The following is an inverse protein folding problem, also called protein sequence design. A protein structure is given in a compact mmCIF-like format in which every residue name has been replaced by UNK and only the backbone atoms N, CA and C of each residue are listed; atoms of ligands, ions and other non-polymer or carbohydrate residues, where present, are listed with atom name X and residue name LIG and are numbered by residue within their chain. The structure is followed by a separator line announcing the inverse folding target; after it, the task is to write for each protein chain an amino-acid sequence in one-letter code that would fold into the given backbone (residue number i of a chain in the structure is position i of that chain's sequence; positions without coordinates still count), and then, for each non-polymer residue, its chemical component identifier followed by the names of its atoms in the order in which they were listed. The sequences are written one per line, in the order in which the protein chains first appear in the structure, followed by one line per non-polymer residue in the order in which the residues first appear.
data_IF_065603891218
#
_entry.id   IF_065603891218
#
_cell.length_a   1.000
_cell.length_b   1.000
_cell.length_c   1.000
_cell.angle_alpha   90.00
_cell.angle_beta   90.00
_cell.angle_gamma   90.00
#
_symmetry.space_group_name_H-M   'P 1'
#
loop_
_entity.id
_entity.type
_entity.pdbx_description
1 polymer ?
#
# COMPACT_ATOMS: atom_id res chain seq x y z
N UNK A 1 -20.39 2.57 -5.10
CA UNK A 1 -19.91 2.81 -6.10
C UNK A 1 -19.31 3.85 -5.91
N UNK A 2 -17.97 3.43 -5.67
CA UNK A 2 -17.11 4.02 -5.82
C UNK A 2 -16.44 4.66 -6.98
N UNK A 3 -16.44 6.26 -7.65
CA UNK A 3 -16.07 6.81 -9.09
C UNK A 3 -14.80 6.26 -8.95
N UNK A 4 -14.10 5.85 -10.15
CA UNK A 4 -12.72 5.19 -10.09
C UNK A 4 -11.97 7.22 -10.24
N UNK A 5 -11.66 7.25 -8.79
CA UNK A 5 -11.13 8.51 -8.67
C UNK A 5 -9.57 8.78 -9.21
N UNK A 6 -9.06 7.92 -10.09
CA UNK A 6 -7.86 7.69 -10.64
C UNK A 6 -7.86 8.12 -12.24
N UNK A 7 -9.31 8.07 -12.69
CA UNK A 7 -9.25 8.28 -14.26
C UNK A 7 -8.80 9.32 -14.98
N UNK A 8 -7.86 9.45 -16.16
CA UNK A 8 -7.43 10.12 -17.26
C UNK A 8 -8.74 11.19 -17.86
N UNK A 9 -9.22 12.00 -17.42
CA UNK A 9 -10.43 13.01 -18.43
C UNK A 9 -9.67 13.34 -19.86
N UNK A 10 -8.27 13.82 -19.92
CA UNK A 10 -8.11 14.53 -21.01
C UNK A 10 -6.47 14.17 -20.90
N UNK A 11 -6.08 13.77 -22.33
CA UNK A 11 -4.62 13.59 -22.99
C UNK A 11 -4.44 14.68 -24.33
N UNK A 12 -3.52 16.00 -24.09
CA UNK A 12 -3.52 16.88 -24.82
C UNK A 12 -1.99 16.94 -25.41
N UNK A 13 -1.63 17.49 -26.55
CA UNK A 13 -0.78 17.38 -27.17
C UNK A 13 -0.07 18.59 -27.73
N UNK A 14 0.68 19.49 -27.01
CA UNK A 14 1.00 21.02 -27.16
C UNK A 14 1.99 21.74 -27.89
N UNK A 15 2.27 22.69 -28.69
CA UNK A 15 3.62 22.91 -29.56
C UNK A 15 3.59 24.33 -29.13
N UNK A 16 5.06 24.68 -29.40
CA UNK A 16 5.01 26.30 -29.15
C UNK A 16 4.91 27.03 -30.69
N UNK A 17 3.97 28.03 -31.20
CA UNK A 17 3.95 28.08 -32.42
C UNK A 17 4.58 30.08 -32.23
N UNK A 18 5.39 29.77 -33.37
CA UNK A 18 6.15 31.15 -33.45
C UNK A 18 4.95 32.48 -33.34
N UNK A 19 4.13 32.36 -34.49
CA UNK A 19 3.19 33.42 -34.80
C UNK A 19 2.28 33.69 -33.19
N UNK A 20 1.59 32.18 -33.07
CA UNK A 20 0.14 32.32 -32.76
C UNK A 20 0.85 31.80 -30.60
N UNK A 21 2.24 32.01 -30.74
CA UNK A 21 2.30 31.19 -28.95
C UNK A 21 2.05 29.95 -28.95
N UNK A 22 1.80 29.34 -27.79
CA UNK A 22 1.54 27.99 -27.06
C UNK A 22 0.30 27.81 -27.94
N UNK A 23 -0.31 26.39 -28.33
CA UNK A 23 -1.39 26.26 -29.16
C UNK A 23 -1.60 24.23 -28.72
N UNK A 24 -2.60 24.24 -28.55
CA UNK A 24 -2.90 22.37 -28.69
C UNK A 24 -2.77 22.39 -30.07
N UNK A 25 -2.32 21.20 -30.60
CA UNK A 25 -2.74 20.51 -31.70
C UNK A 25 -3.42 19.42 -31.70
N UNK A 26 -2.89 18.78 -30.75
CA UNK A 26 -4.07 17.27 -30.58
C UNK A 26 -4.50 17.20 -28.98
N UNK A 27 -6.25 16.98 -28.92
CA UNK A 27 -6.52 16.74 -27.54
C UNK A 27 -7.89 15.58 -27.75
N UNK A 28 -7.30 14.66 -26.79
CA UNK A 28 -8.20 13.63 -27.00
C UNK A 28 -8.67 13.39 -25.31
N UNK A 29 -10.15 13.32 -25.29
CA UNK A 29 -11.75 13.41 -26.03
C UNK A 29 -11.23 14.67 -26.67
N UNK A 30 -11.74 14.97 -27.90
CA UNK A 30 -11.65 16.56 -28.70
C UNK A 30 -12.73 17.68 -28.15
N UNK A 31 -11.95 18.56 -28.05
CA UNK A 31 -12.39 19.89 -27.44
C UNK A 31 -12.89 20.05 -26.02
N UNK A 32 -12.25 18.70 -25.10
CA UNK A 32 -12.84 18.98 -23.60
C UNK A 32 -11.93 20.22 -23.10
N UNK A 33 -11.31 20.62 -23.03
CA UNK A 33 -10.61 22.00 -23.15
C UNK A 33 -10.75 23.24 -23.58
N UNK A 34 -11.51 24.06 -23.37
CA UNK A 34 -12.23 25.52 -23.95
C UNK A 34 -10.81 25.99 -23.99
N UNK A 35 -11.10 26.77 -25.31
CA UNK A 35 -9.51 27.93 -25.88
C UNK A 35 -9.63 29.12 -24.79
N UNK A 36 -10.35 29.55 -24.03
CA UNK A 36 -10.13 30.23 -22.83
C UNK A 36 -9.83 30.31 -21.68
N UNK A 37 -9.41 28.55 -21.08
CA UNK A 37 -9.55 27.76 -19.89
C UNK A 37 -8.06 27.69 -19.93
N UNK A 38 -7.50 27.30 -21.76
CA UNK A 38 -6.11 26.99 -21.83
C UNK A 38 -5.46 28.18 -22.17
N UNK A 39 -5.97 29.28 -22.83
CA UNK A 39 -5.14 30.63 -22.91
C UNK A 39 -4.55 31.14 -21.15
N UNK A 40 -5.56 30.61 -19.85
CA UNK A 40 -5.43 30.93 -18.95
C UNK A 40 -4.22 30.48 -18.07
N UNK A 41 -3.90 29.34 -18.82
CA UNK A 41 -2.57 28.95 -17.98
C UNK A 41 -1.19 28.25 -19.05
N UNK A 42 -1.32 28.82 -20.43
CA UNK A 42 -0.77 28.12 -21.38
C UNK A 42 0.75 28.71 -21.30
N UNK A 43 0.81 29.64 -20.76
CA UNK A 43 2.36 29.99 -20.05
C UNK A 43 3.30 29.02 -19.02
N UNK A 44 2.43 28.19 -18.39
CA UNK A 44 2.87 27.17 -17.09
C UNK A 44 2.68 26.42 -18.20
N UNK A 45 1.97 25.62 -19.16
CA UNK A 45 2.02 24.45 -19.83
C UNK A 45 3.55 24.52 -20.45
N UNK A 46 3.98 25.75 -21.31
CA UNK A 46 5.31 25.77 -22.19
C UNK A 46 6.22 26.68 -21.24
N UNK A 47 6.67 26.43 -20.28
CA UNK A 47 7.52 27.66 -19.20
C UNK A 47 8.74 27.98 -20.19
N UNK A 48 9.47 29.10 -19.58
CA UNK A 48 10.66 29.45 -19.55
C UNK A 48 11.52 27.84 -20.05
N UNK A 49 12.59 28.16 -20.55
CA UNK A 49 13.83 27.19 -20.83
C UNK A 49 14.38 26.65 -19.55
N UNK A 50 14.41 27.27 -18.89
CA UNK A 50 14.83 27.10 -17.52
C UNK A 50 14.21 25.59 -16.79
N UNK A 51 12.79 25.54 -17.21
CA UNK A 51 11.92 24.94 -16.51
C UNK A 51 11.83 23.33 -17.53
N UNK A 52 12.25 23.33 -18.89
CA UNK A 52 11.92 22.27 -19.22
C UNK A 52 12.36 21.32 -18.75
N UNK A 53 12.19 19.93 -19.31
CA UNK A 53 12.90 18.61 -18.58
C UNK A 53 12.91 18.59 -17.02
N UNK A 54 11.32 19.45 -16.10
CA UNK A 54 10.88 18.53 -15.10
C UNK A 54 9.28 18.68 -15.34
N UNK A 55 8.80 17.32 -14.61
CA UNK A 55 7.77 17.89 -14.76
C UNK A 55 7.14 18.67 -13.78
N UNK A 56 5.76 19.20 -14.74
CA UNK A 56 4.77 20.20 -14.01
C UNK A 56 3.68 19.91 -13.74
N UNK A 57 3.15 20.52 -12.20
CA UNK A 57 1.81 19.51 -11.67
C UNK A 57 1.64 21.08 -11.68
N UNK A 58 0.26 21.71 -12.57
CA UNK A 58 -0.62 22.43 -12.34
C UNK A 58 -1.89 22.31 -11.80
N UNK A 59 -2.34 22.90 -11.06
CA UNK A 59 -4.23 22.84 -10.36
C UNK A 59 -4.68 24.23 -11.05
N UNK A 60 -5.52 24.20 -11.96
CA UNK A 60 -6.31 25.21 -12.54
C UNK A 60 -7.82 24.65 -12.46
N UNK A 61 -9.03 25.66 -11.68
CA UNK A 61 -9.92 25.40 -12.02
C UNK A 61 -10.79 23.86 -11.89
N UNK A 62 -10.37 23.28 -10.97
CA UNK A 62 -11.12 21.84 -10.79
C UNK A 62 -10.48 20.74 -11.30
N UNK A 63 -9.73 21.05 -12.01
CA UNK A 63 -8.43 19.87 -13.00
C UNK A 63 -6.68 20.13 -12.37
N UNK A 64 -6.17 19.00 -12.58
CA UNK A 64 -5.03 18.90 -12.22
C UNK A 64 -4.41 18.79 -13.28
N UNK A 65 -3.63 19.23 -14.26
CA UNK A 65 -2.97 19.26 -15.32
C UNK A 65 -1.44 19.25 -15.06
N UNK A 66 -1.09 17.88 -15.70
CA UNK A 66 0.33 17.02 -15.20
C UNK A 66 0.90 17.21 -16.62
N UNK A 67 2.14 18.17 -17.02
CA UNK A 67 2.89 17.95 -17.97
C UNK A 67 4.27 17.82 -17.73
N UNK A 68 4.72 17.33 -19.12
CA UNK A 68 6.27 17.06 -19.74
C UNK A 68 7.02 18.43 -20.80
N UNK A 69 7.29 19.74 -20.57
CA UNK A 69 7.60 20.12 -21.23
C UNK A 69 9.25 19.91 -21.82
N UNK A 70 8.98 19.42 -22.66
CA UNK A 70 10.50 19.05 -23.90
C UNK A 70 11.53 20.37 -24.28
N UNK A 71 12.42 20.41 -24.53
CA UNK A 71 12.63 22.02 -25.21
C UNK A 71 13.98 20.72 -25.91
N UNK A 72 13.87 20.82 -27.28
CA UNK A 72 14.83 20.12 -28.25
C UNK A 72 15.96 22.00 -29.14
N UNK A 73 16.52 22.03 -28.73
CA UNK A 73 17.47 22.93 -29.77
C UNK A 73 17.96 22.19 -30.48
N UNK A 74 17.65 22.75 -32.31
CA UNK A 74 18.55 22.15 -33.09
C UNK A 74 18.19 23.50 -34.61
N UNK A 75 19.49 23.80 -35.35
CA UNK A 75 19.33 24.70 -36.34
C UNK A 75 18.60 24.34 -37.49
N UNK A 76 17.94 22.95 -37.42
CA UNK A 76 16.98 22.65 -38.19
C UNK A 76 15.18 23.21 -38.15
N UNK A 77 15.22 23.98 -36.76
CA UNK A 77 13.61 24.22 -36.29
C UNK A 77 13.80 25.88 -36.37
N UNK A 78 12.73 26.45 -36.45
CA UNK A 78 12.68 27.99 -36.99
C UNK A 78 12.65 28.74 -35.37
N UNK A 79 13.77 29.35 -35.30
CA UNK A 79 14.19 29.40 -34.32
C UNK A 79 15.86 28.79 -33.25
N UNK A 80 15.88 27.82 -33.73
CA UNK A 80 17.20 27.20 -33.59
C UNK A 80 16.21 26.32 -32.14
N UNK A 81 15.04 26.22 -32.09
CA UNK A 81 14.48 25.07 -30.63
C UNK A 81 12.90 25.12 -30.91
N UNK A 82 12.62 23.95 -30.76
CA UNK A 82 11.26 23.11 -30.87
C UNK A 82 11.15 23.09 -29.15
N UNK A 83 9.71 23.35 -29.07
CA UNK A 83 9.25 23.30 -27.43
C UNK A 83 7.85 22.63 -27.31
N UNK A 84 8.01 21.77 -27.12
CA UNK A 84 6.48 20.53 -26.99
C UNK A 84 6.11 20.46 -25.69
N UNK A 85 5.02 19.93 -25.55
CA UNK A 85 4.26 19.14 -23.87
C UNK A 85 3.37 18.24 -24.00
N UNK A 86 3.40 17.31 -23.78
CA UNK A 86 2.53 16.31 -23.53
C UNK A 86 2.03 16.12 -22.13
N UNK A 87 0.51 16.47 -21.98
CA UNK A 87 -0.23 16.80 -20.75
C UNK A 87 -1.27 15.80 -20.77
N UNK A 88 -1.48 15.49 -19.51
CA UNK A 88 -2.46 14.85 -18.77
C UNK A 88 -3.49 15.52 -17.75
N UNK A 89 -5.07 15.85 -17.93
CA UNK A 89 -5.29 15.91 -17.32
C UNK A 89 -6.17 15.27 -16.05
N UNK A 90 -6.62 15.47 -15.02
CA UNK A 90 -6.95 14.74 -13.46
C UNK A 90 -8.19 15.87 -13.45
N UNK A 91 -9.04 15.08 -12.40
CA UNK A 91 -10.03 15.45 -11.73
C UNK A 91 -9.18 16.57 -9.91
N UNK A 92 -9.48 17.37 -9.62
CA UNK A 92 -8.70 18.46 -8.48
C UNK A 92 -7.74 17.21 -7.57
N UNK A 93 -8.85 15.91 -6.81
CA UNK A 93 -8.51 15.35 -5.89
C UNK A 93 -7.85 14.15 -5.93
N UNK A 94 -7.31 14.08 -7.54
CA UNK A 94 -6.84 13.07 -8.12
C UNK A 94 -5.03 12.65 -7.74
N UNK A 95 -4.60 11.58 -7.45
CA UNK A 95 -3.07 11.16 -6.91
C UNK A 95 -2.20 11.34 -8.50
N UNK A 96 -1.93 12.46 -9.08
CA UNK A 96 -0.86 12.26 -9.88
C UNK A 96 0.28 11.92 -10.08
N UNK A 97 1.08 10.85 -9.13
CA UNK A 97 2.09 10.67 -8.50
C UNK A 97 2.60 8.98 -9.09
N UNK A 98 1.42 8.54 -9.53
CA UNK A 98 1.98 7.26 -10.51
C UNK A 98 2.29 7.64 -11.95
N UNK A 99 1.34 8.69 -12.11
CA UNK A 99 2.03 9.34 -13.50
C UNK A 99 2.83 9.81 -14.02
N UNK A 100 3.76 10.65 -12.76
CA UNK A 100 4.96 11.27 -13.57
C UNK A 100 5.95 10.45 -13.96
N UNK A 101 6.13 8.99 -13.64
CA UNK A 101 7.06 8.27 -14.40
C UNK A 101 6.74 8.15 -15.94
N UNK A 102 5.05 7.75 -15.93
CA UNK A 102 4.63 7.76 -17.49
C UNK A 102 4.94 8.79 -18.01
N UNK A 103 4.47 10.20 -17.55
CA UNK A 103 4.63 11.69 -18.56
C UNK A 103 5.61 11.79 -19.13
N UNK A 104 6.99 11.47 -17.66
CA UNK A 104 8.70 11.70 -18.03
C UNK A 104 8.72 10.91 -19.21
N UNK A 105 8.55 9.47 -19.00
CA UNK A 105 8.69 8.54 -19.89
C UNK A 105 8.57 8.56 -21.49
N UNK A 106 7.07 8.66 -21.82
CA UNK A 106 6.66 9.74 -23.16
C UNK A 106 7.26 10.58 -23.59
N UNK A 107 7.66 11.96 -22.58
CA UNK A 107 8.35 12.97 -22.84
C UNK A 107 9.69 12.72 -23.15
N UNK A 108 10.52 11.41 -22.83
CA UNK A 108 11.59 11.36 -23.35
C UNK A 108 11.62 10.78 -24.57
N UNK A 109 10.84 9.46 -24.52
CA UNK A 109 11.35 8.73 -25.72
C UNK A 109 10.19 9.61 -26.88
N UNK A 110 9.17 10.43 -26.96
CA UNK A 110 9.42 11.51 -28.07
C UNK A 110 9.98 12.05 -28.48
N UNK A 111 11.28 13.01 -27.13
CA UNK A 111 12.25 13.15 -27.67
C UNK A 111 12.99 12.16 -28.09
N UNK A 112 13.59 11.22 -28.19
CA UNK A 112 13.99 10.49 -28.91
C UNK A 112 13.75 9.92 -30.40
N UNK A 113 12.62 9.91 -30.41
CA UNK A 113 11.88 9.88 -31.90
C UNK A 113 12.27 10.88 -32.75
N UNK A 114 11.81 12.24 -32.25
CA UNK A 114 12.21 13.47 -32.59
C UNK A 114 13.75 13.28 -33.30
N UNK A 115 14.70 13.00 -32.63
CA UNK A 115 16.07 13.15 -32.74
C UNK A 115 16.20 12.05 -33.85
N UNK A 116 15.47 10.41 -33.79
CA UNK A 116 15.94 9.67 -35.13
C UNK A 116 14.96 9.74 -36.30
N UNK A 117 13.95 10.41 -35.77
CA UNK A 117 13.19 9.96 -36.99
C UNK A 117 12.76 11.45 -37.78
N UNK A 118 13.21 12.79 -37.07
CA UNK A 118 12.24 13.60 -37.24
C UNK A 118 10.67 14.00 -37.11
N UNK A 119 10.35 13.34 -36.47
CA UNK A 119 8.79 12.63 -36.52
C UNK A 119 7.68 13.95 -36.57
N UNK A 120 7.80 14.64 -35.72
CA UNK A 120 7.19 15.86 -35.64
C UNK A 120 7.62 16.92 -35.98
N UNK A 121 8.77 17.15 -36.64
CA UNK A 121 9.32 18.11 -37.32
C UNK A 121 8.50 17.88 -39.17
N UNK A 122 7.98 16.38 -40.15
CA UNK A 122 7.97 15.83 -40.60
C UNK A 122 6.01 15.65 -40.90
N UNK A 123 5.65 15.86 -39.26
CA UNK A 123 4.10 15.66 -39.68
C UNK A 123 4.15 17.14 -39.85
N UNK A 124 5.26 18.61 -39.82
CA UNK A 124 3.97 19.56 -40.12
C UNK A 124 4.07 20.17 -41.66
N UNK A 125 5.01 18.89 -42.28
CA UNK A 125 4.83 19.38 -44.03
C UNK A 125 4.25 18.06 -44.90
N UNK A 126 3.74 17.31 -44.50
CA UNK A 126 2.72 16.28 -45.53
C UNK A 126 1.48 16.20 -45.26
N UNK A 127 0.31 17.09 -45.96
CA UNK A 127 -1.12 16.76 -45.75
C UNK A 127 -1.40 15.30 -46.70
N UNK A 128 -0.63 14.08 -47.06
CA UNK A 128 -0.82 13.20 -47.36
C UNK A 128 -0.36 11.77 -47.11
N UNK A 129 -0.77 11.07 -46.37
CA UNK A 129 -0.48 9.52 -46.50
C UNK A 129 0.34 8.74 -45.12
N UNK A 130 -0.52 8.35 -44.35
CA UNK A 130 -0.46 7.27 -43.70
C UNK A 130 0.98 6.88 -43.18
N UNK A 131 0.85 8.09 -41.95
CA UNK A 131 1.70 7.59 -40.66
C UNK A 131 0.67 7.51 -39.60
N UNK A 132 0.91 6.80 -38.47
CA UNK A 132 0.03 6.95 -36.84
C UNK A 132 0.02 7.84 -36.67
N UNK A 133 -1.17 8.79 -36.74
CA UNK A 133 -1.74 10.10 -36.52
C UNK A 133 -1.31 10.27 -35.19
N UNK A 134 -0.35 11.50 -34.32
CA UNK A 134 -0.39 11.42 -32.82
C UNK A 134 -1.47 11.37 -32.17
N UNK A 135 -2.83 11.89 -33.23
CA UNK A 135 -4.00 11.52 -32.35
C UNK A 135 -4.53 9.99 -31.95
N UNK A 136 -3.68 9.38 -33.03
CA UNK A 136 -4.16 7.54 -32.72
C UNK A 136 -3.51 6.82 -31.24
N UNK A 137 -2.36 7.80 -31.27
CA UNK A 137 -1.16 7.45 -30.02
C UNK A 137 -1.97 7.99 -28.67
N UNK A 138 -2.32 8.95 -28.85
CA UNK A 138 -2.88 9.87 -27.60
C UNK A 138 -4.46 9.01 -27.49
N UNK A 139 -5.61 8.99 -28.23
CA UNK A 139 -6.30 7.68 -28.48
C UNK A 139 -6.24 6.67 -27.46
N UNK A 140 -5.46 5.43 -28.09
CA UNK A 140 -5.35 4.39 -27.99
C UNK A 140 -4.61 4.50 -26.38
N UNK A 141 -3.65 5.27 -26.26
CA UNK A 141 -2.90 5.81 -24.56
C UNK A 141 -4.31 6.22 -23.78
N UNK A 142 -4.93 7.04 -24.16
CA UNK A 142 -6.02 7.11 -23.34
C UNK A 142 -6.88 5.83 -23.05
N UNK A 143 -7.69 4.95 -23.56
CA UNK A 143 -8.47 3.94 -23.39
C UNK A 143 -7.31 3.15 -22.82
N UNK A 144 -6.23 2.53 -23.19
CA UNK A 144 -5.38 1.54 -22.38
C UNK A 144 -5.12 1.64 -21.27
N UNK A 145 -4.80 3.38 -20.71
CA UNK A 145 -4.49 3.64 -19.44
C UNK A 145 -5.41 3.57 -18.30
N UNK A 146 -6.87 3.74 -19.37
CA UNK A 146 -8.06 3.80 -18.42
C UNK A 146 -8.87 2.46 -18.34
N UNK A 147 -8.33 1.34 -19.06
CA UNK A 147 -8.82 0.32 -19.07
C UNK A 147 -8.16 -0.67 -18.13
N UNK A 148 -7.15 -1.09 -18.98
CA UNK A 148 -5.80 -1.73 -18.38
C UNK A 148 -5.01 -1.63 -17.51
N UNK A 149 -4.94 -0.02 -17.51
CA UNK A 149 -3.52 0.35 -16.72
C UNK A 149 -2.24 0.50 -17.39
N UNK A 150 -1.94 -0.56 -18.93
CA UNK A 150 -0.56 -0.57 -19.42
C UNK A 150 -1.56 -0.41 -20.63
N UNK A 151 -0.13 0.13 -21.63
CA UNK A 151 0.01 0.54 -22.88
C UNK A 151 1.00 0.05 -23.95
N UNK A 152 0.75 -0.77 -25.15
CA UNK A 152 2.14 -0.91 -25.38
C UNK A 152 1.75 -0.68 -27.24
N UNK A 153 2.29 0.52 -27.67
CA UNK A 153 1.86 1.08 -28.65
C UNK A 153 3.22 0.98 -29.72
N UNK A 154 3.35 0.79 -30.62
CA UNK A 154 4.13 0.39 -31.64
C UNK A 154 4.51 1.28 -32.59
N UNK A 155 5.41 2.45 -32.73
CA UNK A 155 5.29 3.47 -33.47
C UNK A 155 5.79 3.39 -34.95
N UNK A 156 6.89 2.50 -34.82
CA UNK A 156 7.66 1.80 -35.96
C UNK A 156 8.06 0.44 -35.81
N UNK A 157 8.85 -0.18 -36.68
CA UNK A 157 9.70 -1.61 -36.72
C UNK A 157 10.24 -1.41 -35.89
N UNK A 158 11.23 -0.31 -35.37
CA UNK A 158 12.51 0.24 -34.18
C UNK A 158 11.64 0.49 -33.08
N UNK A 159 10.68 1.37 -32.76
CA UNK A 159 10.10 1.85 -31.73
C UNK A 159 8.86 1.36 -31.24
N UNK A 160 9.20 1.11 -29.57
CA UNK A 160 7.98 1.13 -29.12
C UNK A 160 7.67 1.31 -27.80
N UNK A 161 6.49 1.95 -27.68
CA UNK A 161 6.16 2.68 -26.57
C UNK A 161 5.46 1.62 -25.19
N UNK A 162 6.50 1.49 -24.22
CA UNK A 162 5.61 0.71 -23.44
C UNK A 162 5.08 1.48 -22.15
N UNK A 163 4.40 1.27 -21.38
CA UNK A 163 3.73 2.24 -20.45
C UNK A 163 3.18 1.45 -19.23
N UNK A 164 3.49 1.57 -17.86
CA UNK A 164 2.38 0.91 -16.96
C UNK A 164 2.13 1.46 -15.86
N UNK A 165 0.95 1.31 -15.20
CA UNK A 165 0.76 2.39 -14.35
C UNK A 165 1.24 1.66 -13.19
N UNK A 166 2.11 1.99 -11.90
CA UNK A 166 2.36 1.25 -11.18
C UNK A 166 1.20 1.76 -9.89
N UNK A 167 0.82 0.89 -9.15
CA UNK A 167 -0.18 1.35 -8.40
C UNK A 167 0.80 1.89 -6.94
N UNK A 168 0.31 2.73 -6.41
CA UNK A 168 0.85 3.35 -5.18
C UNK A 168 0.54 2.30 -3.99
N UNK A 169 1.45 1.53 -4.22
CA UNK A 169 1.36 0.91 -2.44
C UNK A 169 1.62 1.70 -1.42
N UNK A 170 0.72 1.26 -0.58
CA UNK A 170 1.52 2.14 0.62
C UNK A 170 2.74 1.92 1.47
N UNK A 171 3.10 3.39 2.53
CA UNK A 171 4.61 3.41 2.86
C UNK A 171 4.43 2.03 3.70
N UNK A 172 5.68 1.66 3.61
CA UNK A 172 6.04 0.46 4.38
C UNK A 172 6.00 0.34 5.96
N UNK A 173 5.12 -0.80 5.88
CA UNK A 173 5.17 -1.10 7.36
C UNK A 173 6.05 -1.35 8.00
N UNK A 174 5.86 -0.63 9.05
CA UNK A 174 7.63 -1.40 10.09
C UNK A 174 6.99 -2.42 10.98
N UNK A 175 7.48 -3.86 10.58
CA UNK A 175 7.49 -4.94 10.70
C UNK A 175 8.35 -4.87 12.15
N UNK A 176 7.42 -5.52 13.06
CA UNK A 176 8.01 -5.45 14.76
C UNK A 176 7.63 -7.08 14.93
N UNK A 177 9.26 -7.62 15.41
CA UNK A 177 9.99 -8.99 15.65
C UNK A 177 8.68 -9.90 16.50
N UNK A 178 8.17 -9.42 17.16
CA UNK A 178 7.12 -9.60 17.84
C UNK A 178 5.58 -9.81 17.16
N UNK A 179 5.57 -9.75 16.47
CA UNK A 179 4.49 -9.51 15.64
C UNK A 179 3.86 -11.17 14.51
N UNK A 180 3.69 -11.77 14.28
CA UNK A 180 2.80 -12.78 13.92
C UNK A 180 2.19 -12.32 12.19
N UNK A 181 2.48 -12.91 11.14
CA UNK A 181 2.25 -12.55 9.57
C UNK A 181 1.12 -13.98 9.58
N UNK A 182 0.20 -13.19 9.43
CA UNK A 182 -0.88 -13.90 8.81
C UNK A 182 -1.12 -14.05 7.15
N UNK A 183 -1.36 -15.19 6.58
CA UNK A 183 -1.64 -14.93 4.78
C UNK A 183 -3.19 -14.55 4.95
N UNK A 184 -3.50 -13.56 4.39
CA UNK A 184 -4.60 -13.23 3.70
C UNK A 184 -5.34 -14.32 2.20
N UNK A 185 -4.20 -14.47 1.28
CA UNK A 185 -4.77 -14.97 0.02
C UNK A 185 -3.71 -15.96 0.17
N UNK A 186 -4.16 -17.09 -0.78
CA UNK A 186 -4.12 -18.26 -0.73
C UNK A 186 -2.49 -18.11 -2.37
N UNK A 187 -1.47 -17.82 -2.09
CA UNK A 187 -0.11 -17.75 -3.09
C UNK A 187 -0.28 -19.30 -3.49
N UNK A 188 -0.77 -18.78 -5.14
CA UNK A 188 -0.44 -19.49 -6.20
C UNK A 188 1.23 -20.22 -6.46
N UNK A 189 1.87 -20.80 -5.60
CA UNK A 189 3.55 -21.27 -5.61
C UNK A 189 3.51 -21.99 -7.10
N UNK A 190 3.07 -22.12 -8.60
CA UNK A 190 3.10 -22.72 -9.12
C UNK A 190 4.07 -22.46 -10.01
N UNK A 191 4.84 -21.37 -10.27
CA UNK A 191 5.47 -20.47 -10.61
C UNK A 191 6.71 -20.17 -9.80
N UNK A 192 7.13 -21.38 -9.16
CA UNK A 192 8.44 -21.59 -8.18
C UNK A 192 10.00 -20.54 -8.75
N UNK A 193 9.58 -20.54 -9.76
CA UNK A 193 11.00 -20.40 -10.85
C UNK A 193 11.15 -18.50 -10.61
N UNK A 194 10.41 -17.81 -10.44
CA UNK A 194 9.86 -16.38 -10.57
C UNK A 194 9.94 -15.73 -8.68
N UNK A 195 9.80 -16.68 -8.28
CA UNK A 195 9.55 -16.55 -6.57
C UNK A 195 11.53 -16.40 -5.98
N UNK A 196 11.49 -15.16 -5.42
CA UNK A 196 12.55 -15.11 -4.39
C UNK A 196 12.75 -16.95 -3.65
N UNK A 197 14.18 -17.56 -3.63
CA UNK A 197 14.26 -18.11 -2.58
C UNK A 197 14.33 -18.31 -1.00
N UNK A 198 14.70 -16.94 -0.65
CA UNK A 198 14.30 -16.38 0.53
C UNK A 198 12.41 -16.55 1.01
N UNK A 199 11.90 -16.17 0.16
CA UNK A 199 10.28 -15.97 0.28
C UNK A 199 9.74 -17.46 0.56
N UNK A 200 10.09 -18.18 -0.86
CA UNK A 200 9.20 -19.81 -0.46
C UNK A 200 9.90 -20.41 0.58
N UNK A 201 11.17 -20.18 0.92
CA UNK A 201 11.61 -20.61 2.48
C UNK A 201 10.58 -20.20 3.82
N UNK A 202 9.99 -18.79 3.64
CA UNK A 202 9.44 -18.55 4.71
C UNK A 202 8.36 -18.83 4.40
N UNK A 203 7.71 -18.88 3.30
CA UNK A 203 6.26 -19.03 3.20
C UNK A 203 5.46 -20.15 4.21
N UNK A 204 5.94 -21.31 4.05
CA UNK A 204 5.27 -22.96 4.78
C UNK A 204 5.36 -22.19 6.79
N UNK A 205 6.15 -21.33 7.09
CA UNK A 205 6.29 -21.20 8.51
C UNK A 205 5.21 -20.12 8.51
N UNK A 206 4.53 -19.22 7.65
CA UNK A 206 3.49 -18.40 7.53
C UNK A 206 2.61 -18.72 8.13
N UNK A 207 2.24 -19.77 9.06
CA UNK A 207 0.93 -20.45 10.11
C UNK A 207 -0.26 -19.80 10.60
N UNK A 208 0.28 -18.47 10.80
CA UNK A 208 -0.61 -17.35 11.57
C UNK A 208 -0.42 -17.73 12.87
N UNK A 209 0.82 -18.21 13.69
CA UNK A 209 1.49 -18.43 14.99
C UNK A 209 2.34 -18.40 15.05
N UNK A 210 3.44 -18.78 14.06
CA UNK A 210 4.78 -18.30 14.79
C UNK A 210 5.08 -16.37 14.30
N UNK A 211 5.34 -16.12 15.32
CA UNK A 211 5.86 -14.56 15.72
C UNK A 211 7.03 -14.56 14.29
N UNK A 212 7.49 -13.74 14.05
CA UNK A 212 8.80 -13.43 13.26
C UNK A 212 10.08 -13.69 13.59
N UNK A 213 10.34 -13.20 14.76
CA UNK A 213 11.44 -14.06 15.56
C UNK A 213 11.69 -16.03 15.90
N UNK A 214 10.51 -16.15 15.89
CA UNK A 214 10.76 -17.79 16.00
C UNK A 214 10.81 -18.22 14.68
N UNK A 215 10.44 -17.33 13.52
CA UNK A 215 10.61 -18.24 12.08
C UNK A 215 11.89 -18.09 11.99
N UNK A 216 12.48 -16.56 12.23
CA UNK A 216 13.75 -16.55 11.76
C UNK A 216 14.54 -18.22 13.12
N UNK A 217 14.13 -18.79 13.81
CA UNK A 217 14.67 -19.66 14.73
C UNK A 217 14.55 -21.05 13.97
N UNK A 218 13.63 -20.93 13.36
CA UNK A 218 13.35 -22.61 12.97
C UNK A 218 14.05 -22.36 11.31
N UNK A 219 14.06 -21.27 10.49
CA UNK A 219 14.95 -21.26 9.37
C UNK A 219 16.52 -21.22 9.35
N UNK A 220 16.83 -21.04 10.72
CA UNK A 220 18.52 -20.27 11.07
C UNK A 220 18.70 -19.17 10.10
N UNK A 221 17.56 -18.72 10.01
CA UNK A 221 18.00 -16.96 8.67
C UNK A 221 18.15 -15.84 9.73
N UNK A 222 18.93 -15.08 9.51
CA UNK A 222 18.95 -13.49 10.13
C UNK A 222 17.42 -12.80 10.35
N UNK A 223 16.96 -12.24 12.00
CA UNK A 223 15.82 -11.87 12.05
C UNK A 223 15.69 -10.69 11.05
N UNK A 224 16.36 -9.79 10.50
CA UNK A 224 16.60 -8.55 9.90
C UNK A 224 15.83 -9.00 8.77
N UNK A 225 16.34 -9.86 7.80
CA UNK A 225 16.28 -10.69 6.37
C UNK A 225 14.95 -10.94 6.28
N UNK A 226 14.46 -11.69 7.66
CA UNK A 226 12.91 -12.44 7.94
C UNK A 226 11.90 -10.95 7.70
N UNK A 227 12.17 -10.16 8.80
CA UNK A 227 11.67 -8.89 8.97
C UNK A 227 11.60 -8.31 7.71
N UNK A 228 12.88 -8.14 6.62
CA UNK A 228 12.67 -7.52 5.31
C UNK A 228 11.91 -8.19 4.14
N UNK A 229 11.95 -9.35 4.42
CA UNK A 229 10.76 -10.51 3.69
C UNK A 229 9.28 -10.28 4.15
N UNK A 230 9.22 -9.93 5.27
CA UNK A 230 8.09 -10.04 5.82
C UNK A 230 7.13 -8.89 5.43
N UNK A 231 8.15 -8.24 5.75
CA UNK A 231 7.50 -6.31 5.17
C UNK A 231 7.30 -6.11 3.47
N UNK A 232 8.03 -7.02 2.97
CA UNK A 232 7.44 -6.59 0.87
C UNK A 232 6.45 -7.07 1.02
N UNK A 233 6.09 -9.06 1.75
CA UNK A 233 4.82 -9.41 1.81
C UNK A 233 3.83 -8.57 2.47
N UNK A 234 3.73 -7.59 3.22
CA UNK A 234 2.93 -6.87 3.77
C UNK A 234 2.55 -5.52 3.04
N UNK A 235 3.59 -5.52 2.48
CA UNK A 235 3.53 -4.18 0.96
C UNK A 235 2.75 -4.37 0.20
N UNK A 236 2.61 -6.08 -0.75
CA UNK A 236 2.00 -6.65 -1.37
C UNK A 236 0.66 -6.67 -0.78
N UNK A 237 0.24 -6.71 0.30
CA UNK A 237 -1.43 -6.90 0.97
C UNK A 237 -1.65 -8.27 1.08
N UNK A 238 -0.95 -9.39 0.61
CA UNK A 238 -0.76 -10.89 1.12
C UNK A 238 -0.35 -11.37 2.42
N UNK A 239 0.14 -10.34 2.98
CA UNK A 239 0.15 -10.58 5.02
C UNK A 239 -0.37 -9.78 5.26
N UNK A 240 -1.53 -10.28 6.49
CA UNK A 240 -1.79 -9.26 7.45
C UNK A 240 -0.32 -9.18 8.53
N UNK A 241 -0.29 -8.48 9.17
CA UNK A 241 0.70 -8.21 10.87
C UNK A 241 -0.64 -8.29 11.72
N UNK A 242 -0.32 -9.81 12.74
CA UNK A 242 -1.53 -9.54 13.86
C UNK A 242 -0.55 -9.85 14.88
N UNK A 243 -0.90 -9.01 16.37
CA UNK A 243 -0.50 -9.88 17.98
C UNK A 243 -0.38 -10.99 17.87
N UNK A 244 0.73 -11.48 18.82
CA UNK A 244 0.26 -12.92 19.62
C UNK A 244 -0.76 -13.30 20.24
N UNK A 245 -1.05 -14.22 19.66
CA UNK A 245 -2.66 -14.49 20.34
C UNK A 245 -1.62 -15.87 21.83
N UNK A 246 -2.43 -15.26 22.90
CA UNK A 246 -1.84 -15.73 24.07
C UNK A 246 -3.63 -15.68 24.52
N UNK A 247 -3.91 -17.25 25.61
CA UNK A 247 -4.83 -16.80 26.44
C UNK A 247 -5.67 -16.12 27.81
N UNK A 248 -4.38 -15.70 27.77
CA UNK A 248 -4.23 -14.10 29.01
C UNK A 248 -4.80 -13.29 28.28
N UNK A 249 -4.95 -12.91 26.86
CA UNK A 249 -4.74 -11.89 26.54
C UNK A 249 -6.11 -10.97 26.64
N UNK A 250 -7.08 -9.95 26.11
CA UNK A 250 -8.03 -9.25 26.40
C UNK A 250 -8.53 -8.60 25.16
N UNK A 251 -9.33 -9.09 24.63
CA UNK A 251 -10.23 -8.62 23.24
C UNK A 251 -11.57 -7.61 23.24
N UNK A 252 -11.27 -6.69 22.67
CA UNK A 252 -12.39 -5.83 22.57
C UNK A 252 -13.43 -5.76 21.63
N UNK A 253 -14.59 -5.89 21.58
CA UNK A 253 -15.21 -5.30 20.15
C UNK A 253 -14.85 -3.66 19.72
N UNK A 254 -14.78 -4.03 18.59
CA UNK A 254 -14.94 -2.27 17.45
C UNK A 254 -15.95 -2.20 16.82
N UNK A 255 -16.52 -0.91 16.48
CA UNK A 255 -17.41 -0.26 16.06
C UNK A 255 -17.40 -0.85 14.44
N UNK A 256 -16.51 -1.50 14.29
CA UNK A 256 -16.47 -2.21 12.80
C UNK A 256 -16.94 -3.16 12.85
N UNK A 257 -17.31 -4.21 13.87
CA UNK A 257 -18.21 -5.27 13.83
C UNK A 257 -19.91 -5.20 13.22
N UNK A 258 -20.45 -3.82 13.28
CA UNK A 258 -21.82 -3.38 11.97
C UNK A 258 -21.36 -3.91 10.82
N UNK A 259 -20.56 -3.89 10.09
CA UNK A 259 -20.12 -3.86 8.82
C UNK A 259 -19.87 -5.31 8.74
N UNK A 260 -19.39 -6.30 9.66
CA UNK A 260 -19.92 -7.79 9.84
C UNK A 260 -21.41 -8.20 9.86
N UNK A 261 -22.40 -7.07 10.55
CA UNK A 261 -23.84 -7.40 10.35
C UNK A 261 -24.63 -7.43 8.98
N UNK A 262 -23.63 -6.24 8.10
CA UNK A 262 -24.30 -5.89 6.73
C UNK A 262 -23.64 -6.34 5.81
N UNK A 263 -22.98 -7.19 5.99
CA UNK A 263 -22.40 -8.27 4.38
C UNK A 263 -22.24 -9.45 4.72
N UNK A 264 -23.41 -10.20 3.93
CA UNK A 264 -23.27 -11.76 3.97
C UNK A 264 -22.22 -12.42 3.75
N UNK A 265 -21.43 -11.96 2.37
CA UNK A 265 -19.79 -12.87 2.21
C UNK A 265 -19.43 -12.85 3.24
N UNK A 266 -19.18 -11.99 3.61
CA UNK A 266 -17.96 -12.01 4.90
C UNK A 266 -18.86 -12.95 6.23
N UNK A 267 -19.92 -13.07 6.47
CA UNK A 267 -20.35 -14.04 7.29
C UNK A 267 -20.34 -15.37 6.65
N UNK A 268 -20.32 -16.10 5.39
CA UNK A 268 -19.91 -17.10 5.43
C UNK A 268 -18.44 -17.36 5.24
N UNK A 269 -17.84 -16.25 4.90
CA UNK A 269 -16.11 -16.56 5.15
C UNK A 269 -15.81 -16.90 6.66
N UNK A 270 -16.71 -15.98 7.69
CA UNK A 270 -16.13 -15.92 9.21
C UNK A 270 -16.59 -17.44 9.37
N UNK A 271 -17.98 -17.90 9.37
CA UNK A 271 -18.59 -19.57 9.45
C UNK A 271 -17.85 -20.24 9.15
N UNK A 272 -16.68 -20.40 7.46
CA UNK A 272 -15.95 -21.35 7.35
C UNK A 272 -14.75 -21.55 7.79
N UNK A 273 -13.88 -20.07 8.33
CA UNK A 273 -13.16 -20.05 8.94
C UNK A 273 -13.13 -20.71 10.27
N UNK A 274 -14.34 -20.16 11.08
CA UNK A 274 -14.27 -20.73 12.73
C UNK A 274 -14.52 -21.52 12.99
N UNK A 275 -15.24 -22.45 11.99
CA UNK A 275 -15.71 -23.98 11.98
C UNK A 275 -14.47 -24.75 12.19
N UNK A 276 -14.52 -25.81 13.22
CA UNK A 276 -13.60 -27.03 12.94
C UNK A 276 -13.85 -28.00 11.77
N UNK A 277 -13.08 -28.42 11.17
CA UNK A 277 -13.20 -29.15 9.96
C UNK A 277 -13.56 -30.68 10.95
N UNK A 278 -14.93 -30.60 10.07
CA UNK A 278 -16.21 -32.12 10.94
C UNK A 278 -17.23 -31.40 11.39
N UNK A 279 -17.23 -30.07 12.29
CA UNK A 279 -18.57 -30.06 12.58
C UNK A 279 -19.29 -29.14 12.37
N UNK A 280 -20.54 -29.09 12.43
CA UNK A 280 -21.57 -28.13 12.07
C UNK A 280 -21.47 -27.07 11.93
N UNK A 281 -21.51 -25.92 10.81
CA UNK A 281 -21.46 -24.52 11.05
C UNK A 281 -22.36 -23.90 11.96
N UNK A 282 -22.20 -23.17 13.24
CA UNK A 282 -22.94 -22.69 13.85
C UNK A 282 -23.23 -21.10 13.09
N UNK A 283 -25.03 -21.01 13.71
CA UNK A 283 -25.33 -19.94 13.31
C UNK A 283 -24.68 -18.51 13.38
N UNK A 284 -24.61 -17.84 12.57
CA UNK A 284 -24.08 -16.43 12.25
C UNK A 284 -24.04 -15.54 13.65
N UNK A 285 -25.59 -15.63 13.91
CA UNK A 285 -26.41 -14.70 15.16
C UNK A 285 -25.80 -15.19 16.56
N UNK A 286 -25.34 -16.65 16.40
CA UNK A 286 -24.73 -16.89 18.00
C UNK A 286 -23.28 -16.85 17.62
N UNK A 287 -22.51 -16.29 16.70
CA UNK A 287 -21.34 -16.23 16.39
C UNK A 287 -21.33 -14.28 16.53
N UNK A 288 -22.09 -13.65 16.32
CA UNK A 288 -22.47 -12.71 16.53
C UNK A 288 -22.68 -11.80 18.02
N UNK A 289 -23.50 -13.00 18.75
CA UNK A 289 -23.33 -12.58 19.96
C UNK A 289 -22.19 -12.69 20.71
N UNK A 290 -21.34 -14.15 20.20
CA UNK A 290 -20.39 -14.55 21.02
C UNK A 290 -19.36 -13.01 20.65
N UNK A 291 -19.12 -12.57 19.62
CA UNK A 291 -18.42 -11.22 19.30
C UNK A 291 -18.89 -10.44 20.02
N UNK A 292 -20.14 -10.09 20.52
CA UNK A 292 -20.75 -8.96 21.36
C UNK A 292 -21.00 -9.06 22.83
N UNK A 293 -20.55 -10.58 23.72
CA UNK A 293 -20.36 -10.67 25.13
C UNK A 293 -19.24 -10.34 25.18
N UNK A 294 -18.15 -10.08 24.25
CA UNK A 294 -16.75 -10.46 24.81
C UNK A 294 -16.49 -8.91 25.64
N UNK A 295 -16.22 -9.07 26.94
CA UNK A 295 -16.51 -7.63 27.97
C UNK A 295 -15.32 -7.05 27.66
N UNK A 296 -14.98 -5.67 28.46
CA UNK A 296 -13.71 -5.18 28.54
C UNK A 296 -12.45 -5.85 29.30
N UNK A 297 -13.13 -6.49 30.62
CA UNK A 297 -12.55 -7.03 31.70
C UNK A 297 -12.13 -8.23 31.82
N UNK A 298 -12.76 -9.33 30.83
CA UNK A 298 -12.62 -10.71 30.88
C UNK A 298 -11.29 -11.30 30.21
N UNK A 299 -10.42 -12.05 30.91
CA UNK A 299 -9.60 -13.14 29.73
C UNK A 299 -10.13 -13.76 29.07
N UNK A 300 -9.57 -13.87 27.76
CA UNK A 300 -9.87 -15.08 27.14
C UNK A 300 -9.76 -16.35 27.55
N UNK A 301 -9.18 -16.76 27.98
CA UNK A 301 -9.19 -18.03 28.94
C UNK A 301 -10.61 -18.36 29.77
N UNK A 302 -10.95 -17.41 30.57
CA UNK A 302 -12.15 -17.19 31.28
C UNK A 302 -13.17 -17.39 30.27
N UNK A 303 -13.35 -16.17 29.35
CA UNK A 303 -14.74 -16.39 28.51
C UNK A 303 -14.58 -17.84 27.70
N UNK A 304 -13.67 -18.78 27.20
CA UNK A 304 -13.47 -19.54 26.63
C UNK A 304 -14.58 -20.94 27.68
N UNK A 305 -14.06 -20.26 29.30
CA UNK A 305 -14.37 -21.26 29.71
C UNK A 305 -15.54 -21.57 30.30
N UNK A 306 -16.49 -19.84 30.04
CA UNK A 306 -17.76 -19.88 30.87
C UNK A 306 -18.67 -19.91 28.80
N UNK A 307 -18.29 -19.82 27.80
CA UNK A 307 -19.08 -20.18 27.10
C UNK A 307 -19.00 -21.56 26.28
N UNK A 308 -17.73 -22.04 26.45
CA UNK A 308 -17.25 -23.69 26.27
C UNK A 308 -17.39 -23.35 24.75
N UNK A 309 -16.60 -22.73 23.96
CA UNK A 309 -15.97 -22.71 22.41
C UNK A 309 -16.19 -24.14 21.74
N UNK A 310 -15.11 -24.90 22.49
CA UNK A 310 -15.12 -26.48 22.03
C UNK A 310 -16.21 -27.27 21.78
N UNK A 311 -17.15 -27.56 22.99
CA UNK A 311 -18.06 -27.97 22.37
C UNK A 311 -19.01 -27.56 20.98
N UNK A 312 -19.05 -26.34 20.83
CA UNK A 312 -19.75 -25.84 19.90
C UNK A 312 -18.95 -25.79 18.27
N UNK A 313 -18.06 -26.74 18.31
CA UNK A 313 -17.03 -27.08 17.05
C UNK A 313 -16.58 -25.76 16.62
N UNK A 314 -16.24 -24.84 17.51
CA UNK A 314 -15.78 -23.37 17.24
C UNK A 314 -14.50 -23.22 17.56
N UNK A 315 -13.46 -23.24 16.91
CA UNK A 315 -11.82 -22.86 16.74
C UNK A 315 -11.99 -21.40 17.72
N UNK A 316 -11.34 -22.21 18.62
CA UNK A 316 -11.06 -20.36 19.45
C UNK A 316 -10.65 -19.42 19.01
N UNK A 317 -8.95 -20.36 18.01
CA UNK A 317 -7.91 -19.42 17.50
C UNK A 317 -8.69 -18.55 16.47
N UNK A 318 -9.22 -19.49 15.10
CA UNK A 318 -9.63 -18.72 13.95
C UNK A 318 -10.78 -17.93 14.54
N UNK A 319 -11.59 -17.47 15.35
CA UNK A 319 -12.54 -16.92 15.76
C UNK A 319 -11.54 -15.32 16.60
N UNK A 320 -10.34 -15.79 17.17
CA UNK A 320 -9.83 -14.10 17.23
C UNK A 320 -9.11 -13.93 16.45
N UNK A 321 -8.27 -14.68 15.50
CA UNK A 321 -7.61 -14.36 14.40
C UNK A 321 -8.61 -13.40 13.34
N UNK A 322 -9.49 -14.24 12.99
CA UNK A 322 -10.75 -13.67 12.22
C UNK A 322 -11.03 -12.57 12.72
N UNK A 323 -11.16 -12.39 13.82
CA UNK A 323 -12.13 -10.99 14.27
C UNK A 323 -10.89 -9.49 14.11
N UNK A 324 -9.72 -10.08 14.38
CA UNK A 324 -8.19 -8.92 14.62
C UNK A 324 -7.83 -8.43 12.97
N UNK A 325 -7.76 -9.74 12.61
CA UNK A 325 -7.45 -9.97 10.73
C UNK A 325 -8.64 -8.53 10.27
N UNK A 326 -9.71 -8.90 10.76
CA UNK A 326 -11.20 -7.65 10.26
C UNK A 326 -11.09 -6.40 10.67
N UNK A 327 -10.10 -6.53 12.05
CA UNK A 327 -10.18 -5.17 12.56
C UNK A 327 -11.20 -5.13 13.54
N UNK A 328 -12.53 -6.13 13.72
CA UNK A 328 -13.35 -6.06 14.71
C UNK A 328 -12.91 -6.13 15.78
N UNK A 329 -11.88 -6.89 16.41
CA UNK A 329 -11.52 -6.84 17.91
C UNK A 329 -10.23 -6.64 17.50
N UNK A 330 -10.06 -5.76 18.78
CA UNK A 330 -8.89 -4.93 19.14
C UNK A 330 -8.38 -5.17 20.34
N UNK A 331 -7.31 -5.75 20.47
CA UNK A 331 -6.57 -6.34 22.01
C UNK A 331 -5.98 -5.28 22.53
N UNK A 332 -6.44 -5.24 23.81
CA UNK A 332 -5.40 -4.74 24.84
C UNK A 332 -3.97 -5.27 25.02
N UNK A 333 -3.23 -4.15 24.97
CA UNK A 333 -1.57 -4.60 25.29
C UNK A 333 -1.11 -4.13 26.63
N UNK A 334 -0.83 -4.88 27.68
CA UNK A 334 -0.14 -5.14 28.82
C UNK A 334 0.89 -4.20 28.41
N UNK A 335 1.13 -2.73 29.03
CA UNK A 335 2.60 -1.96 29.01
C UNK A 335 2.58 -1.60 30.42
N UNK A 336 4.28 -2.99 30.78
CA UNK A 336 4.34 -2.03 32.00
C UNK A 336 4.91 -0.50 32.46
N UNK A 337 4.46 0.29 33.22
CA UNK A 337 5.36 0.99 33.37
C UNK A 337 5.79 1.23 35.54
N UNK A 338 6.94 1.83 35.16
CA UNK A 338 7.42 1.87 36.75
C UNK A 338 6.99 3.20 37.52
N UNK A 339 6.54 3.39 38.22
CA UNK A 339 6.05 4.60 39.41
C UNK A 339 6.83 5.66 39.29
N UNK A 340 8.52 5.08 39.79
CA UNK A 340 9.52 5.95 40.48
C UNK A 340 10.61 5.91 39.22
N UNK A 341 10.82 7.26 38.49
CA UNK A 341 12.01 7.56 37.66
C UNK A 341 13.34 7.67 38.35
N UNK A 342 12.94 8.02 39.83
CA UNK A 342 14.28 8.02 40.72
C UNK A 342 14.98 6.71 41.15
N UNK A 343 14.31 6.03 41.02
CA UNK A 343 15.06 4.46 41.61
C UNK A 343 16.00 3.66 40.39
N UNK A 344 16.10 4.67 39.23
CA UNK A 344 16.89 3.86 37.98
C UNK A 344 18.28 4.89 37.98
N UNK A 345 18.36 5.92 38.70
CA UNK A 345 19.65 6.04 38.89
C UNK A 345 20.49 5.12 39.65
N UNK A 346 19.93 4.69 41.15
CA UNK A 346 20.96 4.00 42.01
C UNK A 346 21.34 2.26 42.12
N UNK A 347 21.15 1.73 40.63
CA UNK A 347 21.40 0.43 40.45
C UNK A 347 21.89 0.79 38.92
N UNK A 348 23.03 -0.77 38.93
CA UNK A 348 23.77 -0.84 37.69
C UNK A 348 23.32 -1.13 36.45
N UNK A 349 24.54 -0.81 35.31
CA UNK A 349 23.79 -0.67 34.23
C UNK A 349 23.68 -2.06 33.46
N UNK A 350 22.75 -2.35 33.37
CA UNK A 350 22.13 -4.25 33.22
C UNK A 350 21.40 -3.81 31.84
N UNK A 351 21.00 -4.08 30.62
CA UNK A 351 20.53 -3.73 29.40
C UNK A 351 18.45 -3.95 29.61
N UNK A 352 18.29 -4.33 31.06
CA UNK A 352 17.26 -5.13 31.54
C UNK A 352 16.14 -3.64 31.78
N UNK A 353 16.79 -2.70 32.05
CA UNK A 353 16.28 -1.42 32.19
C UNK A 353 15.12 -0.63 31.17
N UNK A 354 15.89 -0.76 30.32
CA UNK A 354 15.39 0.17 28.90
C UNK A 354 13.97 -0.75 28.29
N UNK A 355 13.81 -1.97 28.93
CA UNK A 355 12.65 -2.59 28.69
C UNK A 355 10.87 -1.77 29.40
N UNK A 356 11.11 -1.08 30.72
CA UNK A 356 10.05 -0.68 31.71
C UNK A 356 9.72 0.90 31.12
N UNK A 357 9.87 1.30 30.24
CA UNK A 357 9.60 3.09 29.81
C UNK A 357 8.39 3.21 29.39
N UNK A 358 7.49 2.35 29.86
CA UNK A 358 6.02 2.27 29.26
C UNK A 358 5.49 2.68 27.71
N UNK A 359 6.58 2.82 26.48
CA UNK A 359 6.72 2.58 25.55
C UNK A 359 7.30 1.05 24.70
N UNK A 360 7.16 -0.21 25.83
CA UNK A 360 7.68 -1.63 24.96
C UNK A 360 6.26 -1.89 25.21
N UNK A 361 5.85 -3.34 24.63
CA UNK A 361 4.57 -4.01 25.21
C UNK A 361 5.17 -5.22 25.93
N UNK A 362 4.44 -6.10 26.64
CA UNK A 362 4.67 -6.69 26.85
C UNK A 362 5.16 -7.85 26.33
N UNK A 363 4.58 -8.28 24.82
CA UNK A 363 5.31 -8.64 24.12
C UNK A 363 6.85 -8.89 23.28
N UNK A 364 6.73 -7.47 23.04
CA UNK A 364 8.08 -7.33 23.24
C UNK A 364 9.12 -7.53 23.63
N UNK A 365 8.99 -7.50 25.22
CA UNK A 365 9.71 -7.46 26.18
C UNK A 365 9.94 -9.16 26.35
N UNK A 366 8.68 -10.32 25.95
CA UNK A 366 9.19 -11.30 26.29
C UNK A 366 10.49 -12.03 24.31
N UNK A 367 10.29 -10.83 23.80
CA UNK A 367 10.66 -11.55 22.55
C UNK A 367 11.95 -11.38 22.68
N UNK A 368 12.15 -9.85 23.19
CA UNK A 368 13.90 -9.32 23.51
C UNK A 368 14.59 -10.17 24.38
N UNK A 369 13.44 -10.70 25.55
CA UNK A 369 14.42 -11.60 26.55
C UNK A 369 13.90 -12.70 26.22
N UNK A 370 13.30 -13.46 24.57
CA UNK A 370 13.38 -14.95 24.96
C UNK A 370 12.60 -15.55 25.51
N UNK A 371 11.91 -15.16 26.60
CA UNK A 371 11.35 -15.40 28.23
C UNK A 371 9.51 -15.39 27.88
N UNK A 372 8.96 -16.97 28.29
CA UNK A 372 7.70 -16.45 28.62
C UNK A 372 7.29 -15.80 29.40
N UNK A 373 6.04 -15.31 29.62
CA UNK A 373 5.07 -14.02 29.93
C UNK A 373 5.04 -13.96 31.41
N UNK A 374 4.96 -15.70 32.25
CA UNK A 374 4.95 -15.94 33.29
C UNK A 374 6.44 -15.45 33.65
N UNK A 375 7.57 -15.93 32.98
CA UNK A 375 8.90 -15.35 33.62
C UNK A 375 9.51 -14.14 33.83
N UNK A 376 9.34 -13.45 32.64
CA UNK A 376 8.64 -11.64 32.77
C UNK A 376 8.18 -11.60 33.77
N UNK A 377 7.10 -11.82 34.39
CA UNK A 377 6.42 -11.32 35.38
C UNK A 377 6.89 -11.78 36.69
N UNK A 378 7.99 -12.81 36.96
CA UNK A 378 8.94 -13.37 37.66
C UNK A 378 10.09 -12.48 37.97
N UNK A 379 10.62 -12.36 36.98
CA UNK A 379 11.65 -11.31 36.65
C UNK A 379 10.92 -9.91 37.18
N UNK A 380 10.15 -9.48 36.67
CA UNK A 380 9.67 -8.02 37.24
C UNK A 380 9.15 -7.73 38.60
N UNK A 381 8.31 -8.86 39.08
CA UNK A 381 8.49 -9.47 40.74
C UNK A 381 9.57 -9.02 41.83
N UNK A 382 10.91 -9.78 40.99
CA UNK A 382 12.43 -10.03 41.64
C UNK A 382 12.90 -8.71 41.49
N UNK A 383 12.55 -7.70 40.50
CA UNK A 383 13.16 -6.02 40.12
C UNK A 383 12.33 -4.78 41.14
N UNK A 384 11.52 -5.30 41.21
CA UNK A 384 10.39 -4.13 41.62
C UNK A 384 9.23 -4.82 42.42
N UNK A 385 8.98 -4.20 43.80
CA UNK A 385 7.80 -4.77 44.73
C UNK A 385 6.54 -4.37 44.17
N UNK A 386 5.44 -5.19 44.34
CA UNK A 386 4.15 -5.20 43.62
C UNK A 386 3.26 -3.44 44.02
N UNK A 387 4.18 -2.74 44.44
CA UNK A 387 3.03 -1.41 44.71
C UNK A 387 4.21 -0.09 44.11
N UNK A 388 5.15 -1.03 43.12
CA UNK A 388 6.69 0.23 41.88
C UNK A 388 6.15 -0.05 40.67
N UNK A 389 5.62 -0.93 40.14
CA UNK A 389 4.86 -1.33 38.65
C UNK A 389 3.30 -0.45 38.34
N UNK A 390 3.01 -0.05 37.19
CA UNK A 390 1.76 0.14 37.54
C UNK A 390 1.35 -1.14 35.89
N UNK A 391 0.92 -1.78 35.42
CA UNK A 391 0.35 -2.45 34.38
C UNK A 391 -0.97 -0.93 33.44
N UNK A 392 -0.33 -0.45 33.08
CA UNK A 392 -1.21 -0.06 31.95
C UNK A 392 -2.12 -0.41 30.57
N UNK A 393 -3.20 -0.64 30.76
CA UNK A 393 -3.75 -1.63 29.61
C UNK A 393 -4.19 -0.26 28.12
N UNK A 394 -3.33 -0.46 26.97
CA UNK A 394 -3.58 0.38 25.66
C UNK A 394 -3.91 -0.66 24.81
#
# INVERSE_FOLDING_TARGET
MEENTNDIKCIFYSEFHNIYGTKIIHQYPEGFISNEVFEGFAEYIIPKPKLCGKIITLTAFNYKILGYPVLMQDVKYHRNALLFNLSFVFNKGTDTIPYHQIVRKLGTILQTLEKESEYLFNQSKDLLQDQPDISKILETLYIELNTYGESTITIDDANTINVKLFPKLNDLIEVLPHQVPVLIEEIDTTNSSEWDLTLLQILPYIDGINYVGRISKLMEIDINLVTSCIQHLVYYGIVKMVDIFQYSNIYNPTPLIRKLASNFDMQKECQRYITIPGATPCSFEYIFSLYSSLSIDTSFREYCTENNLTSLGIDERSFIMFGVINGFLRRKQRYPILTNLSILESLPPNHNKRLLNGNKSFDEICCILGVGVAQVEKLLETIAAPDTFIVILK
#
